data_IF_625616795047
#
_entry.id   IF_625616795047
#
_cell.length_a   1.000
_cell.length_b   1.000
_cell.length_c   1.000
_cell.angle_alpha   90.00
_cell.angle_beta   90.00
_cell.angle_gamma   90.00
#
_symmetry.space_group_name_H-M   'P 1'
#
loop_
_entity.id
_entity.type
_entity.pdbx_description
1 polymer ?
#
# COMPACT_ATOMS: atom_id res chain seq x y z
N UNK A 1 16.83 -31.03 28.06
CA UNK A 1 16.00 -30.15 27.89
C UNK A 1 15.75 -29.99 26.17
N UNK A 2 14.36 -29.82 26.05
CA UNK A 2 14.72 -30.51 24.02
C UNK A 2 14.97 -29.23 23.42
N UNK A 3 15.25 -29.63 22.01
CA UNK A 3 16.13 -28.53 20.97
C UNK A 3 14.72 -27.77 20.60
N UNK A 4 13.46 -27.86 20.97
CA UNK A 4 12.24 -26.98 20.40
C UNK A 4 12.33 -26.23 21.00
N UNK A 5 12.14 -26.29 23.14
CA UNK A 5 12.04 -25.08 23.66
C UNK A 5 13.65 -24.15 23.76
N UNK A 6 14.79 -24.66 23.54
CA UNK A 6 15.99 -23.65 23.35
C UNK A 6 15.61 -22.77 22.09
N UNK A 7 15.17 -23.68 20.46
CA UNK A 7 14.69 -22.67 19.73
C UNK A 7 13.36 -21.92 20.22
N UNK A 8 12.16 -22.15 20.59
CA UNK A 8 11.93 -21.08 21.46
C UNK A 8 11.52 -19.90 22.24
N UNK A 9 12.92 -20.38 23.10
CA UNK A 9 13.37 -19.10 23.94
C UNK A 9 14.41 -18.68 23.64
N UNK A 10 15.45 -18.84 22.52
CA UNK A 10 15.87 -18.09 21.31
C UNK A 10 15.41 -16.62 20.84
N UNK A 11 14.05 -17.66 20.48
CA UNK A 11 13.43 -16.82 19.43
C UNK A 11 12.74 -15.94 20.09
N UNK A 12 12.39 -15.92 21.20
CA UNK A 12 11.58 -15.09 22.12
C UNK A 12 13.12 -14.02 23.25
N UNK A 13 14.20 -14.47 22.87
CA UNK A 13 15.42 -12.94 23.24
C UNK A 13 15.48 -12.12 22.17
N UNK A 14 15.30 -13.01 21.26
CA UNK A 14 14.96 -11.88 19.49
C UNK A 14 14.25 -11.07 19.07
N UNK A 15 12.94 -11.44 19.79
CA UNK A 15 11.49 -10.65 19.73
C UNK A 15 11.21 -8.99 20.47
N UNK A 16 12.10 -9.33 21.44
CA UNK A 16 12.14 -7.74 22.45
C UNK A 16 13.56 -6.84 21.00
N UNK A 17 14.39 -7.34 20.38
CA UNK A 17 15.00 -6.75 19.91
C UNK A 17 14.75 -6.81 18.49
N UNK A 18 13.70 -6.83 17.79
CA UNK A 18 13.65 -6.42 16.14
C UNK A 18 14.25 -4.81 15.92
N UNK A 19 13.37 -4.29 16.71
CA UNK A 19 13.96 -2.55 16.36
C UNK A 19 15.78 -2.45 16.49
N UNK A 20 16.49 -3.31 17.53
CA UNK A 20 17.34 -3.33 17.76
C UNK A 20 18.36 -4.02 16.74
N UNK A 21 17.79 -5.26 16.44
CA UNK A 21 18.71 -6.16 14.99
C UNK A 21 18.35 -5.20 13.88
N UNK A 22 17.72 -4.96 13.30
CA UNK A 22 17.31 -3.61 11.77
C UNK A 22 18.11 -2.38 12.34
N UNK A 23 18.26 -1.93 13.45
CA UNK A 23 18.73 -0.61 13.67
C UNK A 23 20.76 -0.85 13.98
N UNK A 24 21.44 -2.24 14.38
CA UNK A 24 22.56 -2.96 15.36
C UNK A 24 23.12 -3.35 13.89
N UNK A 25 22.27 -3.38 12.38
CA UNK A 25 22.68 -3.68 11.02
C UNK A 25 22.56 -3.04 9.85
N UNK A 26 22.35 -1.51 10.56
CA UNK A 26 21.71 -0.37 9.85
C UNK A 26 23.20 0.21 9.44
N UNK A 27 24.12 0.31 10.39
CA UNK A 27 25.23 0.83 10.68
C UNK A 27 26.60 -0.07 10.15
N UNK A 28 26.07 -1.21 9.91
CA UNK A 28 27.07 -1.83 8.68
C UNK A 28 27.16 -1.57 7.09
N UNK A 29 28.20 -1.07 6.83
CA UNK A 29 28.67 -1.03 5.24
C UNK A 29 27.65 -1.86 4.60
N UNK A 30 26.92 -1.48 3.34
CA UNK A 30 26.02 -1.57 2.48
C UNK A 30 26.26 -3.59 1.86
N UNK A 31 27.58 -3.72 1.51
CA UNK A 31 27.80 -5.17 1.21
C UNK A 31 27.79 -6.34 2.28
N UNK A 32 28.17 -5.86 3.58
CA UNK A 32 28.41 -6.95 4.97
C UNK A 32 26.22 -7.04 5.21
N UNK A 33 26.85 -6.02 5.63
CA UNK A 33 24.86 -5.76 5.69
C UNK A 33 23.65 -5.84 5.12
N UNK A 34 23.98 -6.10 4.05
CA UNK A 34 23.33 -6.78 2.83
C UNK A 34 23.01 -8.87 2.74
N UNK A 35 24.16 -8.89 3.30
CA UNK A 35 24.75 -10.33 3.42
C UNK A 35 24.09 -10.63 4.61
N UNK A 36 24.23 -9.89 5.52
CA UNK A 36 23.36 -10.71 7.24
C UNK A 36 22.05 -10.40 7.27
N UNK A 37 21.90 -8.79 6.39
CA UNK A 37 19.88 -9.53 6.14
C UNK A 37 19.12 -10.25 4.92
N UNK A 38 20.10 -10.53 4.28
CA UNK A 38 19.94 -11.96 3.24
C UNK A 38 20.30 -13.59 4.72
N UNK A 39 20.85 -13.75 5.18
CA UNK A 39 21.22 -14.73 6.04
C UNK A 39 20.10 -14.66 7.14
N UNK A 40 19.43 -13.59 7.48
CA UNK A 40 18.69 -13.42 9.05
C UNK A 40 17.35 -13.20 8.82
N UNK A 41 16.79 -12.75 7.58
CA UNK A 41 15.85 -11.92 7.26
C UNK A 41 14.52 -13.51 6.99
N UNK A 42 14.67 -14.41 6.29
CA UNK A 42 13.98 -15.79 6.47
C UNK A 42 13.49 -16.24 7.52
N UNK A 43 14.21 -15.79 8.76
CA UNK A 43 13.67 -16.42 10.16
C UNK A 43 12.81 -15.45 10.60
N UNK A 44 12.53 -14.46 10.39
CA UNK A 44 11.83 -12.93 11.04
C UNK A 44 10.54 -12.92 10.27
N UNK A 45 10.39 -13.40 9.00
CA UNK A 45 9.26 -13.01 8.20
C UNK A 45 8.15 -14.73 8.44
N UNK A 46 7.26 -14.23 8.17
CA UNK A 46 5.89 -15.31 7.96
C UNK A 46 5.95 -15.93 6.63
N UNK A 47 6.47 -15.48 5.81
CA UNK A 47 7.36 -16.48 4.53
C UNK A 47 7.73 -15.49 3.67
N UNK A 48 8.54 -15.83 3.10
CA UNK A 48 10.18 -14.90 2.65
C UNK A 48 10.36 -15.66 1.12
N UNK A 49 10.00 -15.09 -0.27
CA UNK A 49 11.00 -15.68 -1.14
C UNK A 49 12.11 -15.74 -1.33
N UNK A 50 12.84 -16.37 -2.62
CA UNK A 50 14.11 -16.26 -2.99
C UNK A 50 14.36 -14.87 -3.58
N UNK A 51 15.70 -14.77 -3.68
CA UNK A 51 16.30 -13.23 -4.42
C UNK A 51 15.34 -11.88 -4.13
N UNK A 52 14.78 -11.86 -2.85
CA UNK A 52 14.19 -10.48 -2.00
C UNK A 52 15.64 -10.05 -1.67
N UNK A 53 15.90 -8.43 -2.69
CA UNK A 53 16.57 -7.69 -1.92
C UNK A 53 15.84 -6.17 -0.79
N UNK A 54 16.94 -6.47 0.08
CA UNK A 54 16.10 -5.36 0.77
C UNK A 54 17.36 -4.23 1.21
N UNK A 55 17.15 -2.85 1.06
CA UNK A 55 17.98 -2.08 1.25
C UNK A 55 18.73 -1.42 2.52
N UNK A 56 19.76 -0.50 2.78
CA UNK A 56 19.46 -0.08 4.16
C UNK A 56 18.59 1.02 4.50
N UNK A 57 18.84 0.73 5.62
CA UNK A 57 17.52 1.80 6.16
C UNK A 57 16.11 1.41 6.05
N UNK A 58 16.33 0.13 5.57
CA UNK A 58 14.29 -0.35 5.33
C UNK A 58 14.47 -0.70 7.25
N UNK A 59 12.93 -0.30 7.28
CA UNK A 59 12.15 -0.18 8.57
C UNK A 59 11.45 -1.28 8.94
N UNK A 60 11.42 -2.08 9.27
CA UNK A 60 10.48 -3.39 9.85
C UNK A 60 9.98 -3.96 11.23
N UNK A 61 8.78 -3.37 11.33
CA UNK A 61 7.91 -3.64 12.68
C UNK A 61 6.74 -4.98 12.54
N UNK A 62 6.65 -5.79 13.19
CA UNK A 62 6.24 -7.46 13.60
C UNK A 62 6.58 -8.22 12.05
N UNK A 63 7.95 -8.17 11.11
CA UNK A 63 7.84 -8.69 9.89
C UNK A 63 7.29 -10.18 10.05
N UNK A 64 6.81 -11.01 11.42
CA UNK A 64 6.57 -11.83 11.47
C UNK A 64 4.75 -11.87 10.78
N UNK A 65 4.17 -10.74 10.33
CA UNK A 65 2.65 -10.82 10.04
C UNK A 65 2.81 -10.13 8.48
N UNK A 66 4.69 -10.56 7.61
CA UNK A 66 4.44 -10.03 6.13
C UNK A 66 5.15 -11.20 5.41
N UNK A 67 4.01 -11.43 4.52
CA UNK A 67 4.87 -12.35 3.49
C UNK A 67 5.39 -11.93 2.13
N UNK A 68 6.47 -12.20 1.61
CA UNK A 68 7.26 -11.52 0.59
C UNK A 68 7.36 -12.79 -0.29
N UNK A 69 6.74 -12.65 -1.30
CA UNK A 69 7.02 -13.42 -2.43
C UNK A 69 8.72 -13.07 -3.39
N UNK A 70 8.68 -14.02 -4.42
CA UNK A 70 9.78 -13.86 -5.51
C UNK A 70 10.91 -12.60 -5.76
N UNK A 71 11.64 -12.15 -5.24
CA UNK A 71 12.47 -10.75 -6.28
C UNK A 71 11.70 -9.68 -5.79
N UNK A 72 11.12 -9.31 -4.85
CA UNK A 72 10.56 -8.14 -3.91
C UNK A 72 12.16 -7.69 -3.78
N UNK A 73 11.79 -6.05 -4.05
CA UNK A 73 12.89 -5.17 -3.97
C UNK A 73 12.25 -4.32 -3.10
N UNK A 74 13.08 -3.97 -1.50
CA UNK A 74 12.69 -2.95 -0.72
C UNK A 74 13.71 -1.49 -0.58
N UNK A 75 13.13 -0.68 -1.32
CA UNK A 75 14.61 0.75 -1.22
C UNK A 75 14.60 1.16 -0.07
N UNK A 76 15.73 1.96 0.15
CA UNK A 76 15.89 3.08 0.98
C UNK A 76 15.50 3.99 2.06
N UNK A 77 14.80 3.84 2.76
CA UNK A 77 13.61 4.23 3.55
C UNK A 77 12.24 3.74 3.80
N UNK A 78 11.92 2.73 2.94
CA UNK A 78 10.79 2.08 3.34
C UNK A 78 10.69 1.56 4.51
N UNK A 79 8.93 1.73 5.03
CA UNK A 79 9.18 1.62 6.58
C UNK A 79 8.09 1.00 6.29
N UNK A 80 7.40 -0.22 7.20
CA UNK A 80 6.48 -0.76 6.92
C UNK A 80 6.24 -1.53 8.28
N UNK A 81 5.35 -0.55 9.03
CA UNK A 81 4.93 -0.04 10.74
C UNK A 81 3.58 -1.75 10.69
N UNK A 82 3.52 -2.87 11.01
CA UNK A 82 2.27 -3.65 11.65
C UNK A 82 2.10 -4.07 13.11
N UNK A 83 1.26 -2.87 13.43
CA UNK A 83 1.07 -2.69 15.37
C UNK A 83 -0.10 -4.06 15.39
N UNK A 84 0.47 -5.02 16.09
CA UNK A 84 -1.12 -6.15 16.38
C UNK A 84 -1.27 -7.10 15.63
N UNK A 85 -2.34 -7.25 15.25
CA UNK A 85 -2.83 -9.10 14.77
C UNK A 85 -2.92 -8.48 12.83
N UNK A 86 -2.18 -7.55 12.38
CA UNK A 86 -2.23 -6.69 11.32
C UNK A 86 -1.61 -7.59 10.27
N UNK A 87 -1.72 -7.80 8.51
CA UNK A 87 -1.36 -9.04 7.84
C UNK A 87 -0.81 -7.85 6.71
N UNK A 88 0.34 -8.10 5.94
CA UNK A 88 0.66 -7.90 4.81
C UNK A 88 0.79 -8.79 4.11
N UNK A 89 0.62 -8.98 2.28
CA UNK A 89 1.19 -9.83 2.03
C UNK A 89 1.60 -9.19 0.49
N UNK A 90 3.01 -9.19 0.36
CA UNK A 90 3.46 -8.69 -1.21
C UNK A 90 3.85 -10.06 -1.75
N UNK A 91 3.33 -9.91 -3.26
CA UNK A 91 3.53 -10.36 -4.38
C UNK A 91 4.64 -10.65 -4.84
N UNK A 92 5.00 -11.65 -5.93
CA UNK A 92 6.48 -12.12 -6.13
C UNK A 92 6.87 -10.58 -7.15
N UNK A 93 8.03 -9.92 -7.43
CA UNK A 93 8.40 -8.89 -8.35
C UNK A 93 8.04 -7.88 -7.94
N UNK A 94 7.18 -7.46 -6.57
CA UNK A 94 6.98 -6.13 -6.48
C UNK A 94 8.15 -4.97 -6.17
N UNK A 95 8.03 -4.11 -5.95
CA UNK A 95 9.08 -3.27 -6.12
C UNK A 95 8.42 -1.85 -5.28
N UNK A 96 9.32 -1.60 -3.73
CA UNK A 96 8.83 -0.74 -3.13
C UNK A 96 9.84 0.54 -3.04
N UNK A 97 9.67 1.73 -3.53
CA UNK A 97 10.80 2.37 -4.30
C UNK A 97 11.39 3.44 -2.72
N UNK A 98 11.83 4.43 -2.95
CA UNK A 98 12.73 4.83 -1.54
C UNK A 98 11.25 6.07 -0.90
N UNK A 99 11.36 5.46 0.58
CA UNK A 99 10.77 6.44 1.23
C UNK A 99 9.16 5.79 1.47
N UNK A 100 8.60 4.98 0.39
CA UNK A 100 7.78 4.28 1.02
C UNK A 100 6.72 3.45 2.19
N UNK A 101 5.75 3.95 2.34
CA UNK A 101 5.25 3.91 4.00
C UNK A 101 4.13 2.70 3.71
N UNK A 102 4.32 1.55 4.72
CA UNK A 102 3.05 1.03 4.84
C UNK A 102 2.77 0.99 5.73
N UNK A 103 1.67 1.27 6.64
CA UNK A 103 1.21 1.69 8.60
C UNK A 103 -0.32 0.94 8.48
N UNK A 104 -0.24 -0.04 9.31
CA UNK A 104 -1.37 -0.52 9.53
C UNK A 104 -1.69 -0.30 11.04
N UNK A 105 -1.98 0.63 12.08
CA UNK A 105 -1.74 0.94 13.35
C UNK A 105 -2.72 0.19 14.29
N UNK A 106 -4.22 -0.14 13.98
CA UNK A 106 -5.19 -0.44 14.60
C UNK A 106 -4.89 -2.20 14.24
N UNK A 107 -6.25 -2.79 14.75
CA UNK A 107 -6.53 -4.57 14.49
C UNK A 107 -6.79 -4.69 12.83
N UNK A 108 -6.69 -6.29 12.95
CA UNK A 108 -7.36 -6.93 11.80
C UNK A 108 -7.12 -6.02 10.53
N UNK A 109 -6.05 -5.32 10.19
CA UNK A 109 -6.16 -4.77 8.75
C UNK A 109 -5.06 -5.59 7.98
N UNK A 110 -5.46 -5.61 6.61
CA UNK A 110 -4.79 -6.30 5.70
C UNK A 110 -4.12 -5.30 4.60
N UNK A 111 -2.98 -5.34 4.01
CA UNK A 111 -2.77 -4.94 2.69
C UNK A 111 -2.13 -6.17 1.97
N UNK A 112 -2.69 -6.43 0.75
CA UNK A 112 -2.11 -7.14 0.15
C UNK A 112 -1.84 -6.11 -1.54
N UNK A 113 -0.68 -6.55 -1.95
CA UNK A 113 0.14 -6.30 -3.26
C UNK A 113 0.47 -7.55 -3.86
N UNK A 114 -0.15 -7.34 -5.10
CA UNK A 114 -0.50 -8.52 -5.64
C UNK A 114 0.94 -8.71 -7.15
N UNK A 115 1.50 -9.70 -7.73
CA UNK A 115 2.97 -9.58 -8.64
C UNK A 115 2.94 -8.34 -9.37
N UNK A 116 4.36 -7.83 -9.00
CA UNK A 116 4.72 -6.69 -10.54
C UNK A 116 4.40 -5.84 -9.99
N UNK A 117 3.51 -5.73 -8.72
CA UNK A 117 3.09 -4.07 -8.21
C UNK A 117 4.80 -3.11 -7.85
N UNK A 118 4.34 -2.05 -8.84
CA UNK A 118 5.49 -1.05 -8.46
C UNK A 118 4.94 0.39 -7.27
N UNK A 119 5.51 0.58 -5.86
CA UNK A 119 4.70 1.77 -5.44
C UNK A 119 6.29 2.58 -5.68
N UNK A 120 5.95 3.72 -6.67
CA UNK A 120 7.08 4.86 -6.57
C UNK A 120 7.14 6.02 -5.14
N UNK A 121 8.52 6.37 -5.29
CA UNK A 121 8.91 7.17 -3.85
C UNK A 121 7.76 7.84 -2.60
N UNK A 122 8.14 7.61 -1.84
CA UNK A 122 7.28 8.24 -1.04
C UNK A 122 5.75 8.02 -1.36
N UNK A 123 4.82 7.06 -1.64
CA UNK A 123 3.74 6.30 -1.47
C UNK A 123 3.19 5.90 -0.20
N UNK A 124 2.25 6.14 0.33
CA UNK A 124 1.66 5.93 1.54
C UNK A 124 0.50 5.06 1.55
N UNK A 125 0.85 3.55 1.79
CA UNK A 125 -0.58 2.80 2.36
C UNK A 125 -0.87 2.26 3.33
N UNK A 126 -2.26 3.36 4.19
CA UNK A 126 -2.73 3.72 5.41
C UNK A 126 -3.63 2.59 5.95
N UNK A 127 -4.18 1.37 6.30
CA UNK A 127 -5.33 0.82 6.89
C UNK A 127 -5.56 0.96 8.34
N UNK A 128 -6.80 1.00 7.60
CA UNK A 128 -6.87 1.38 9.69
C UNK A 128 -8.45 0.99 10.16
N UNK A 129 -8.70 0.48 11.16
CA UNK A 129 -10.22 -0.13 12.21
C UNK A 129 -10.47 -1.25 11.13
N UNK A 130 -9.60 -2.51 11.02
CA UNK A 130 -10.26 -3.38 10.08
C UNK A 130 -9.66 -3.40 8.38
N UNK A 131 -9.76 -2.16 7.99
CA UNK A 131 -9.90 -1.92 6.92
C UNK A 131 -8.85 -2.60 5.81
N UNK A 132 -9.03 -2.46 4.57
CA UNK A 132 -8.59 -3.49 3.66
C UNK A 132 -7.53 -2.93 2.64
N UNK A 133 -6.55 -3.01 1.89
CA UNK A 133 -6.20 -2.41 0.52
C UNK A 133 -5.85 -3.62 -0.14
N UNK A 134 -6.05 -3.18 -1.42
CA UNK A 134 -5.67 -4.52 -2.43
C UNK A 134 -5.38 -3.73 -3.60
N UNK A 135 -3.87 -4.37 -4.38
CA UNK A 135 -3.51 -3.99 -5.62
C UNK A 135 -2.91 -4.51 -6.28
N UNK A 136 -3.87 -4.66 -7.95
CA UNK A 136 -3.59 -5.82 -8.76
C UNK A 136 -2.61 -5.95 -9.08
N UNK A 137 -2.12 -6.94 -10.09
CA UNK A 137 -1.06 -7.30 -10.82
C UNK A 137 -0.92 -6.32 -11.73
N UNK A 138 0.63 -6.11 -11.89
CA UNK A 138 1.05 -5.16 -12.58
C UNK A 138 0.97 -3.96 -12.75
N UNK A 139 0.45 -3.18 -11.64
CA UNK A 139 -0.38 -1.79 -11.07
C UNK A 139 0.77 -0.88 -10.92
N UNK A 140 0.83 -0.06 -11.32
CA UNK A 140 2.18 1.27 -11.08
C UNK A 140 1.28 2.22 -10.00
N UNK A 141 1.86 2.58 -9.12
CA UNK A 141 1.76 4.11 -7.92
C UNK A 141 2.69 4.58 -8.16
N UNK A 142 2.21 6.04 -8.39
CA UNK A 142 3.37 6.94 -8.26
C UNK A 142 3.98 7.58 -7.50
N UNK A 143 4.71 8.77 -7.84
CA UNK A 143 5.38 9.20 -6.24
C UNK A 143 4.03 10.03 -5.81
N UNK A 144 4.96 9.92 -4.04
CA UNK A 144 3.74 10.96 -3.40
C UNK A 144 2.29 11.04 -2.99
N UNK A 145 1.77 9.69 -3.71
CA UNK A 145 0.43 9.33 -3.82
C UNK A 145 -0.47 8.95 -2.35
N UNK A 146 -1.19 9.27 -1.64
CA UNK A 146 -1.33 8.42 -0.10
C UNK A 146 -2.97 7.62 -0.74
N UNK A 147 -2.94 6.58 -0.62
CA UNK A 147 -4.22 5.43 -0.26
C UNK A 147 -4.49 4.70 0.99
N UNK A 148 -5.47 5.07 1.43
CA UNK A 148 -5.96 5.53 3.09
C UNK A 148 -7.42 5.64 3.51
N UNK A 149 -7.78 4.27 4.37
CA UNK A 149 -8.61 4.44 4.84
C UNK A 149 -9.78 3.50 5.74
N UNK A 150 -10.79 3.70 6.65
CA UNK A 150 -11.07 2.48 7.07
C UNK A 150 -11.73 1.51 6.31
N UNK A 151 -12.58 1.59 5.07
CA UNK A 151 -12.94 0.92 4.32
C UNK A 151 -12.03 0.15 3.11
N UNK A 152 -12.83 -0.61 2.57
CA UNK A 152 -11.75 -1.30 1.80
C UNK A 152 -11.37 -1.06 0.46
N UNK A 153 -10.24 -0.38 0.11
CA UNK A 153 -9.82 -0.28 -0.88
C UNK A 153 -9.56 -0.80 -1.71
N UNK A 154 -9.83 -1.00 -3.03
CA UNK A 154 -9.27 -2.17 -3.97
C UNK A 154 -8.92 -1.63 -5.59
N UNK A 155 -8.08 -2.03 -5.49
CA UNK A 155 -7.41 -1.38 -7.10
C UNK A 155 -6.95 -2.91 -8.22
N UNK A 156 -7.61 -2.71 -9.04
CA UNK A 156 -7.47 -3.93 -10.09
C UNK A 156 -5.93 -3.92 -10.44
N UNK A 157 -5.79 -4.99 -11.81
CA UNK A 157 -4.94 -4.92 -12.57
C UNK A 157 -4.29 -4.01 -13.60
N UNK A 158 -3.06 -3.88 -13.88
CA UNK A 158 -2.75 -2.81 -15.07
C UNK A 158 -3.32 -1.46 -15.17
N UNK A 159 -3.29 -1.03 -13.49
CA UNK A 159 -3.31 0.17 -13.49
C UNK A 159 -2.57 1.09 -13.66
N UNK A 160 -2.60 2.44 -13.95
CA UNK A 160 -1.61 3.46 -13.59
C UNK A 160 -1.75 4.68 -12.93
N UNK A 161 -1.69 4.86 -11.73
CA UNK A 161 -1.71 6.24 -10.57
C UNK A 161 -0.93 6.71 -10.83
N UNK A 162 -0.66 7.87 -11.38
CA UNK A 162 0.23 9.23 -11.72
C UNK A 162 0.27 9.45 -10.20
N UNK A 163 1.07 10.52 -10.29
CA UNK A 163 1.94 11.26 -8.37
C UNK A 163 1.01 12.04 -8.23
N UNK A 164 1.16 12.09 -6.64
CA UNK A 164 0.68 13.23 -5.96
C UNK A 164 -1.67 13.02 -5.47
N UNK A 165 -1.29 11.59 -6.45
CA UNK A 165 -3.23 11.04 -5.92
C UNK A 165 -3.59 11.05 -4.78
N UNK A 166 -4.55 10.56 -4.09
CA UNK A 166 -5.16 10.71 -3.21
C UNK A 166 -6.37 10.26 -2.85
N UNK A 167 -6.29 8.76 -2.47
CA UNK A 167 -7.87 7.66 -2.44
C UNK A 167 -8.20 7.37 -1.00
N UNK A 168 -9.31 8.07 -0.50
CA UNK A 168 -9.43 8.01 0.87
C UNK A 168 -10.59 7.21 0.78
N UNK A 169 -10.80 5.91 1.54
CA UNK A 169 -12.08 5.31 1.91
C UNK A 169 -12.57 5.41 3.58
N UNK A 170 -12.91 6.33 3.60
CA UNK A 170 -13.60 7.26 4.66
C UNK A 170 -14.13 8.58 4.62
N UNK A 171 -15.33 8.87 5.65
CA UNK A 171 -15.08 10.43 5.98
C UNK A 171 -15.49 10.44 7.14
N UNK A 172 -15.63 11.72 7.82
CA UNK A 172 -16.33 11.99 8.91
C UNK A 172 -17.43 12.50 9.09
N UNK A 173 -18.30 12.16 10.56
CA UNK A 173 -19.43 12.29 10.64
C UNK A 173 -19.26 13.93 11.05
N UNK A 174 -20.48 14.83 10.59
CA UNK A 174 -20.29 16.20 11.02
C UNK A 174 -21.58 16.53 10.85
N UNK A 175 -22.87 15.70 11.36
CA UNK A 175 -24.36 16.30 11.24
C UNK A 175 -24.22 17.55 12.75
N UNK A 176 -23.73 16.72 13.81
CA UNK A 176 -24.21 17.12 15.02
C UNK A 176 -23.36 18.26 15.26
N UNK A 177 -24.02 19.84 15.31
CA UNK A 177 -22.72 21.05 15.45
C UNK A 177 -22.21 21.06 17.39
N UNK A 178 -23.01 20.27 18.36
CA UNK A 178 -22.57 20.56 19.77
C UNK A 178 -21.62 19.41 20.05
N UNK A 179 -21.14 18.59 19.25
CA UNK A 179 -20.11 17.80 18.88
C UNK A 179 -18.58 17.87 18.28
N UNK A 180 -17.63 17.87 18.96
CA UNK A 180 -16.26 17.90 17.95
C UNK A 180 -16.49 16.82 16.87
N UNK A 181 -15.81 17.16 15.64
CA UNK A 181 -15.97 16.35 14.71
C UNK A 181 -14.97 14.39 14.91
N UNK A 182 -14.17 14.95 15.68
CA UNK A 182 -13.28 13.76 16.35
C UNK A 182 -14.15 12.74 17.35
N UNK A 183 -15.60 13.27 17.83
CA UNK A 183 -16.22 12.78 18.63
C UNK A 183 -17.49 12.20 17.56
N UNK A 184 -17.43 12.45 16.76
CA UNK A 184 -18.82 11.95 15.88
C UNK A 184 -18.65 10.45 15.30
N UNK A 185 -17.30 10.60 15.21
CA UNK A 185 -17.42 8.90 14.67
C UNK A 185 -17.03 9.39 12.79
N UNK A 186 -16.67 8.24 12.41
CA UNK A 186 -16.88 8.46 10.72
C UNK A 186 -17.68 7.39 9.98
N UNK A 187 -17.54 7.35 8.59
CA UNK A 187 -18.36 6.19 7.88
C UNK A 187 -17.40 5.83 6.70
N UNK A 188 -17.50 4.55 6.01
CA UNK A 188 -16.85 4.08 5.39
C UNK A 188 -17.34 3.48 4.18
N UNK A 189 -17.18 3.41 2.90
CA UNK A 189 -18.14 2.32 1.92
C UNK A 189 -17.01 1.51 1.36
N UNK A 190 -16.05 1.87 1.21
CA UNK A 190 -14.73 1.34 0.20
C UNK A 190 -14.81 2.14 -1.15
N UNK A 191 -13.54 1.81 -1.76
CA UNK A 191 -13.37 2.83 -3.20
C UNK A 191 -13.44 1.31 -4.01
N UNK A 192 -13.41 1.16 -5.26
CA UNK A 192 -12.83 0.35 -6.16
C UNK A 192 -12.00 1.22 -7.30
N UNK A 193 -11.27 0.60 -7.80
CA UNK A 193 -10.94 1.28 -9.07
C UNK A 193 -10.57 0.10 -9.95
N UNK A 194 -11.07 -0.57 -10.65
CA UNK A 194 -10.96 -1.75 -11.83
C UNK A 194 -9.89 -1.60 -12.80
N UNK A 195 -10.14 -2.68 -13.32
CA UNK A 195 -8.42 -3.29 -14.14
C UNK A 195 -8.57 -1.90 -15.20
N UNK A 196 -7.16 -1.78 -15.57
CA UNK A 196 -6.87 -1.16 -16.85
C UNK A 196 -7.03 0.80 -16.55
N UNK A 197 -7.56 1.15 -15.48
CA UNK A 197 -7.73 2.71 -14.93
C UNK A 197 -6.60 3.32 -15.13
N UNK A 198 -6.48 4.57 -15.90
CA UNK A 198 -5.69 5.55 -15.86
C UNK A 198 -5.93 6.51 -14.80
N UNK A 199 -5.45 6.98 -14.16
CA UNK A 199 -5.69 8.16 -13.00
C UNK A 199 -4.66 9.33 -13.08
N UNK A 200 -4.72 10.01 -14.36
CA UNK A 200 -3.57 11.41 -13.80
C UNK A 200 -3.35 12.04 -12.49
N UNK A 201 -2.20 12.71 -12.60
CA UNK A 201 -1.51 13.49 -11.47
C UNK A 201 -2.52 14.09 -10.98
N UNK A 202 -2.42 14.10 -9.11
CA UNK A 202 -2.88 14.94 -8.57
C UNK A 202 -4.64 14.86 -8.25
N UNK A 203 -5.18 13.58 -8.84
CA UNK A 203 -6.55 12.91 -8.90
C UNK A 203 -6.44 12.86 -7.59
N UNK A 204 -8.31 12.82 -7.11
CA UNK A 204 -8.58 12.76 -5.82
C UNK A 204 -9.96 11.72 -5.58
N UNK A 205 -9.95 10.40 -5.15
CA UNK A 205 -11.05 9.94 -5.27
C UNK A 205 -11.67 9.46 -4.04
N UNK A 206 -12.41 10.24 -3.55
CA UNK A 206 -13.65 9.66 -2.73
C UNK A 206 -14.33 8.14 -2.33
N UNK A 207 -14.72 8.09 -0.81
CA UNK A 207 -15.41 7.09 -0.21
C UNK A 207 -16.69 6.80 -1.14
N UNK A 208 -17.01 5.58 -1.43
CA UNK A 208 -18.24 4.99 -1.79
C UNK A 208 -18.41 5.06 -3.33
N UNK A 209 -17.23 5.16 -4.36
CA UNK A 209 -16.68 5.16 -5.66
C UNK A 209 -16.13 4.25 -6.20
N UNK A 210 -16.51 3.96 -7.40
CA UNK A 210 -16.28 2.75 -8.16
C UNK A 210 -16.10 3.24 -9.69
N UNK A 211 -14.57 3.49 -10.13
CA UNK A 211 -14.45 4.03 -11.14
C UNK A 211 -13.75 2.89 -12.56
N UNK A 212 -15.10 2.37 -13.13
CA UNK A 212 -14.73 1.12 -14.07
C UNK A 212 -13.76 1.10 -15.30
N UNK A 213 -13.85 -0.01 -15.52
CA UNK A 213 -12.86 -0.84 -15.80
C UNK A 213 -12.13 0.19 -16.89
N UNK A 214 -10.75 0.00 -17.70
CA UNK A 214 -10.24 0.83 -18.64
C UNK A 214 -10.37 2.73 -18.80
N UNK A 215 -11.31 3.15 -17.44
CA UNK A 215 -11.42 4.82 -17.58
C UNK A 215 -10.40 5.06 -17.09
N UNK A 216 -10.20 6.59 -17.54
CA UNK A 216 -8.99 7.55 -17.78
C UNK A 216 -9.48 9.19 -16.73
N UNK A 217 -9.19 9.31 -15.92
CA UNK A 217 -9.44 10.54 -14.90
C UNK A 217 -8.25 11.15 -14.95
N UNK A 218 -8.75 12.10 -15.73
CA UNK A 218 -8.01 13.82 -15.94
C UNK A 218 -7.39 14.15 -14.90
N UNK A 219 -5.76 14.64 -14.88
CA UNK A 219 -4.88 15.47 -14.13
C UNK A 219 -5.51 16.33 -12.94
N UNK A 220 -5.55 15.86 -11.76
CA UNK A 220 -6.05 17.50 -10.68
C UNK A 220 -7.73 16.78 -10.52
N UNK A 221 -8.54 16.33 -11.41
CA UNK A 221 -9.67 15.96 -10.92
C UNK A 221 -10.18 15.41 -9.61
N UNK A 222 -11.69 15.61 -9.31
CA UNK A 222 -12.06 15.22 -8.36
C UNK A 222 -13.36 14.53 -8.02
N UNK A 223 -13.17 12.73 -7.89
CA UNK A 223 -13.89 11.67 -8.63
C UNK A 223 -14.48 11.73 -7.29
N UNK A 224 -16.42 12.36 -7.19
CA UNK A 224 -17.16 12.29 -6.09
C UNK A 224 -18.49 10.89 -6.47
N UNK A 225 -18.68 10.59 -7.78
CA UNK A 225 -19.58 9.54 -8.57
C UNK A 225 -18.79 8.40 -8.88
N UNK A 226 -19.48 7.44 -9.27
CA UNK A 226 -19.39 6.47 -10.02
C UNK A 226 -18.96 6.83 -11.58
N UNK A 227 -18.18 6.33 -12.20
CA UNK A 227 -17.34 6.39 -13.77
C UNK A 227 -17.81 5.52 -14.25
N UNK A 228 -18.54 5.51 -15.62
CA UNK A 228 -18.53 3.99 -16.32
C UNK A 228 -17.27 3.55 -16.53
N UNK A 229 -16.90 2.41 -17.44
CA UNK A 229 -16.24 1.35 -17.46
C UNK A 229 -16.01 2.36 -18.99
N UNK A 230 -14.41 2.35 -19.06
CA UNK A 230 -13.92 2.71 -20.59
C UNK A 230 -14.88 4.33 -20.61
N UNK A 231 -14.61 4.61 -19.57
CA UNK A 231 -15.16 6.36 -19.58
C UNK A 231 -13.59 7.01 -19.46
N UNK A 232 -13.76 8.44 -20.09
CA UNK A 232 -12.66 9.86 -19.82
C UNK A 232 -13.89 10.80 -19.15
N UNK A 233 -12.90 10.72 -17.87
CA UNK A 233 -13.69 11.83 -16.68
C UNK A 233 -12.57 12.84 -16.77
N UNK A 234 -13.31 14.61 -16.80
CA UNK A 234 -12.71 15.59 -15.65
C UNK A 234 -13.02 16.66 -14.54
N UNK A 235 -12.23 17.23 -13.98
CA UNK A 235 -12.83 18.25 -13.33
C UNK A 235 -13.31 18.03 -12.07
N UNK A 236 -14.31 18.83 -11.61
CA UNK A 236 -14.49 19.07 -9.82
C UNK A 236 -16.05 19.33 -10.04
N UNK A 237 -16.76 18.38 -9.28
CA UNK A 237 -16.52 16.86 -9.59
C UNK A 237 -16.38 16.49 -11.13
N UNK A 238 -15.56 15.19 -10.63
CA UNK A 238 -15.57 14.64 -12.09
C UNK A 238 -16.47 14.34 -12.89
N UNK A 239 -16.81 14.83 -14.36
CA UNK A 239 -17.80 14.11 -14.96
C UNK A 239 -16.87 13.32 -16.53
N UNK A 240 -18.05 12.35 -16.88
CA UNK A 240 -17.77 11.52 -17.73
C UNK A 240 -17.77 12.97 -19.21
N UNK A 241 -16.49 13.23 -20.01
CA UNK A 241 -16.60 14.40 -20.98
C UNK A 241 -16.10 13.43 -22.18
N UNK A 242 -15.65 11.67 -22.38
CA UNK A 242 -15.91 11.27 -23.55
C UNK A 242 -15.58 9.58 -23.65
N UNK A 243 -15.72 9.12 -24.91
CA UNK A 243 -15.68 7.46 -24.15
C UNK A 243 -13.94 7.27 -24.92
N UNK A 244 -13.67 6.16 -24.26
CA UNK A 244 -12.57 5.80 -24.61
C UNK A 244 -12.78 4.76 -26.14
N UNK A 245 -12.58 5.47 -27.35
CA UNK A 245 -12.71 4.18 -28.28
C UNK A 245 -11.37 4.19 -29.04
N UNK A 246 -11.57 2.82 -29.40
CA UNK A 246 -9.96 2.36 -30.10
C UNK A 246 -9.98 2.76 -31.07
N UNK A 247 -10.35 4.28 -31.71
CA UNK A 247 -9.51 4.62 -32.88
C UNK A 247 -9.46 6.35 -32.95
N UNK A 248 -9.35 6.65 -31.96
CA UNK A 248 -8.80 8.32 -31.68
C UNK A 248 -7.96 8.23 -30.65
N UNK A 249 -6.80 9.08 -31.43
CA UNK A 249 -5.25 9.46 -30.17
C UNK A 249 -6.60 10.71 -29.71
N UNK A 250 -7.17 10.32 -28.15
CA UNK A 250 -7.65 11.14 -27.58
C UNK A 250 -6.37 11.73 -26.52
N UNK A 251 -6.01 12.86 -27.35
CA UNK A 251 -5.08 14.25 -26.31
C UNK A 251 -5.85 14.31 -25.19
N UNK A 252 -6.05 13.76 -23.78
CA UNK A 252 -6.48 15.05 -23.01
C UNK A 252 -5.25 15.34 -21.96
#
# INVERSE_FOLDING_TARGET
MNKLKLTQLFLKEFQWKTPILTTLLGWIPSLPGLGLRYLFYPFIFKKMGRSVKIYPDVRLKNAQNIEIGFGVVLHQGVEINLNSDNELKIGDRVNLARDVGISCTEEQNKIELDNVVSLDRGVELRAHGGGQIYIGERTYVGPYTCISGYGTISIGKDCLIASHCSIYAHNYIFSDPNKTIKEQGFVSKGIAIEDDCWLGSGVKVVDGVTIGKGSVIAAGSVVMKNIPPYSIAAGFPAKVIAKRESNELSLV
#
